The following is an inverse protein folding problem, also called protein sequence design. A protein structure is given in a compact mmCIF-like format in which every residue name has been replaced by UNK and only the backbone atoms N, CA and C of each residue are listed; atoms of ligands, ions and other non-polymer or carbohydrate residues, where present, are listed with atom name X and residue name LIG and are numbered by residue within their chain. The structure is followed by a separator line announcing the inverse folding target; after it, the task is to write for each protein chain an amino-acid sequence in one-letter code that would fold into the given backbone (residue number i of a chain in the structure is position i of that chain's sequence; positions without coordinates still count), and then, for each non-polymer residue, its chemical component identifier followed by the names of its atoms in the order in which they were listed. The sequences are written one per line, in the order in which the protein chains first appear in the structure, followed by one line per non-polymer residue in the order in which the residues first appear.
data_IF_127878987414
#
_entry.id   IF_127878987414
#
_cell.length_a   1.000
_cell.length_b   1.000
_cell.length_c   1.000
_cell.angle_alpha   90.00
_cell.angle_beta   90.00
_cell.angle_gamma   90.00
#
_symmetry.space_group_name_H-M   'P 1'
#
loop_
_entity.id
_entity.type
_entity.pdbx_description
1 polymer ?
#
# COMPACT_ATOMS: atom_id res chain seq x y z
N UNK A 1 -9.12 -22.41 -1.30
CA UNK A 1 -8.07 -22.62 -0.30
C UNK A 1 -7.28 -22.40 -2.31
N UNK A 2 -5.98 -20.99 -1.55
CA UNK A 2 -5.43 -20.34 -2.45
C UNK A 2 -4.00 -20.81 -1.77
N UNK A 3 -3.13 -20.62 -2.68
CA UNK A 3 -1.18 -20.88 -2.65
C UNK A 3 -1.02 -18.70 -2.18
N UNK A 4 -0.57 -18.58 -1.36
CA UNK A 4 -0.55 -17.14 -0.74
C UNK A 4 1.13 -17.18 -0.99
N UNK A 5 1.17 -15.95 -1.96
CA UNK A 5 3.19 -15.52 -1.99
C UNK A 5 3.31 -14.55 -1.33
N UNK A 6 4.21 -14.33 -0.84
CA UNK A 6 4.19 -13.22 -0.23
C UNK A 6 6.03 -12.55 -0.26
N UNK A 7 6.60 -11.06 -0.41
CA UNK A 7 7.60 -10.86 -0.50
C UNK A 7 7.98 -9.82 0.49
N UNK A 8 9.18 -9.56 0.72
CA UNK A 8 10.10 -8.72 1.15
C UNK A 8 10.23 -7.41 0.00
N UNK A 9 9.89 -6.60 0.03
CA UNK A 9 10.52 -5.58 -1.70
C UNK A 9 11.68 -5.46 -1.34
N UNK A 10 12.21 -5.12 -2.21
CA UNK A 10 13.45 -4.79 -2.63
C UNK A 10 14.44 -2.96 -1.05
N UNK A 11 14.92 -3.04 -0.51
CA UNK A 11 14.96 -2.90 0.78
C UNK A 11 14.22 -2.84 2.03
N UNK A 12 13.70 -3.77 1.96
CA UNK A 12 12.70 -3.75 3.02
C UNK A 12 12.94 -5.59 3.29
N UNK A 13 12.01 -5.36 4.52
CA UNK A 13 12.59 -6.60 5.68
C UNK A 13 13.78 -8.10 5.43
N UNK A 14 13.83 -8.65 4.82
CA UNK A 14 15.07 -9.65 4.66
C UNK A 14 15.72 -9.54 3.08
N UNK A 15 15.07 -8.60 2.39
CA UNK A 15 15.45 -8.38 1.22
C UNK A 15 16.87 -7.79 1.40
N UNK A 16 17.34 -7.98 0.37
CA UNK A 16 18.55 -6.99 -0.04
C UNK A 16 18.03 -5.11 0.40
N UNK A 17 19.30 -4.92 0.88
CA UNK A 17 19.45 -3.31 1.03
C UNK A 17 20.46 -2.16 -0.19
N UNK A 18 20.37 -2.72 -1.42
CA UNK A 18 21.14 -2.26 -2.16
C UNK A 18 19.99 -0.40 -2.33
N UNK A 19 20.96 0.09 -3.00
CA UNK A 19 21.03 1.64 -3.22
C UNK A 19 20.80 2.19 -4.32
N UNK A 20 19.69 1.45 -5.18
CA UNK A 20 19.24 1.21 -6.75
C UNK A 20 17.75 0.60 -6.45
N UNK A 21 17.28 1.42 -7.67
CA UNK A 21 16.06 0.89 -8.31
C UNK A 21 14.98 1.29 -6.98
N UNK A 22 15.41 1.77 -5.99
CA UNK A 22 14.04 2.45 -4.92
C UNK A 22 13.08 3.16 -5.45
N UNK A 23 12.09 2.73 -5.75
CA UNK A 23 10.78 3.56 -6.97
C UNK A 23 9.92 2.25 -7.09
N UNK A 24 8.61 2.55 -6.84
CA UNK A 24 7.24 2.28 -6.91
C UNK A 24 7.51 1.51 -8.39
N UNK A 25 7.94 1.66 -9.38
CA UNK A 25 8.15 1.27 -10.88
C UNK A 25 8.98 0.19 -10.62
N UNK A 26 10.00 0.33 -9.77
CA UNK A 26 11.30 -0.95 -9.86
C UNK A 26 10.84 -1.85 -9.09
N UNK A 27 9.55 -1.63 -8.09
CA UNK A 27 9.08 -2.99 -7.05
C UNK A 27 8.29 -3.15 -8.30
N UNK A 28 7.54 -2.97 -8.82
CA UNK A 28 6.45 -3.60 -9.89
C UNK A 28 7.08 -4.41 -10.93
N UNK A 29 8.61 -4.00 -11.18
CA UNK A 29 8.98 -5.09 -12.06
C UNK A 29 9.98 -5.74 -10.93
N UNK A 30 10.07 -6.22 -9.76
CA UNK A 30 10.48 -7.01 -8.74
C UNK A 30 9.39 -8.23 -8.83
N UNK A 31 8.01 -7.74 -8.86
CA UNK A 31 6.57 -8.28 -8.48
C UNK A 31 6.44 -9.17 -9.72
N UNK A 32 6.62 -8.60 -10.80
CA UNK A 32 6.83 -8.94 -12.28
C UNK A 32 7.95 -9.89 -12.34
N UNK A 33 8.97 -10.00 -11.99
CA UNK A 33 9.89 -11.42 -11.97
C UNK A 33 9.70 -12.22 -11.03
N UNK A 34 9.27 -12.00 -10.26
CA UNK A 34 8.88 -13.10 -8.86
C UNK A 34 7.78 -13.97 -9.77
N UNK A 35 6.41 -13.40 -9.88
CA UNK A 35 5.53 -14.49 -10.85
C UNK A 35 6.23 -15.02 -12.01
N UNK A 36 6.96 -14.45 -12.93
CA UNK A 36 7.76 -14.97 -13.56
C UNK A 36 8.63 -16.61 -13.48
N UNK A 37 9.22 -16.19 -12.37
CA UNK A 37 10.36 -17.11 -11.59
C UNK A 37 9.89 -17.94 -10.83
N UNK A 38 8.52 -17.68 -10.11
CA UNK A 38 7.74 -18.92 -9.70
C UNK A 38 6.72 -19.77 -10.79
N UNK A 39 6.74 -19.08 -11.93
CA UNK A 39 5.39 -19.72 -12.96
C UNK A 39 4.50 -19.67 -12.65
N UNK A 40 3.44 -18.66 -12.03
CA UNK A 40 2.65 -18.51 -11.87
C UNK A 40 1.81 -18.10 -12.57
N UNK A 41 0.82 -18.73 -13.29
CA UNK A 41 -0.25 -18.43 -13.87
C UNK A 41 -1.90 -18.19 -12.88
N UNK A 42 -2.59 -17.01 -13.92
CA UNK A 42 -3.92 -16.84 -13.09
C UNK A 42 -4.00 -16.21 -12.15
N UNK A 43 -2.53 -15.26 -11.67
CA UNK A 43 -2.60 -14.25 -10.01
C UNK A 43 -2.94 -13.65 -9.83
N UNK A 44 -3.76 -13.64 -8.52
CA UNK A 44 -4.24 -11.98 -7.98
C UNK A 44 -2.89 -11.53 -7.62
N UNK A 45 -2.88 -10.16 -7.84
CA UNK A 45 -1.90 -9.43 -7.05
C UNK A 45 -2.61 -8.19 -6.31
N UNK A 46 -2.44 -8.40 -4.82
CA UNK A 46 -2.85 -7.64 -4.01
C UNK A 46 -1.53 -6.60 -3.47
N UNK A 47 -1.98 -5.54 -3.58
CA UNK A 47 -1.11 -4.52 -2.27
C UNK A 47 -1.99 -3.52 -1.55
N UNK A 48 -1.50 -3.48 0.09
CA UNK A 48 -1.85 -2.74 0.74
C UNK A 48 -0.95 -1.44 0.92
N UNK A 49 -1.57 -0.52 1.21
CA UNK A 49 -1.08 0.84 1.46
C UNK A 49 0.02 1.23 0.38
N UNK A 50 0.94 1.94 0.24
CA UNK A 50 1.84 2.14 -0.50
C UNK A 50 1.95 0.77 -1.66
N UNK A 51 2.02 -0.35 -1.29
CA UNK A 51 1.44 -1.94 -2.00
C UNK A 51 0.79 -1.77 -3.42
N UNK A 52 -0.58 -0.59 -3.12
CA UNK A 52 -1.37 0.02 -3.97
C UNK A 52 -1.23 0.33 -5.25
N UNK A 53 -0.16 1.16 -5.16
CA UNK A 53 0.42 1.75 -6.39
C UNK A 53 1.53 1.00 -6.98
N UNK A 54 2.06 0.19 -6.07
CA UNK A 54 2.87 -1.28 -6.89
C UNK A 54 2.18 -1.90 -7.91
N UNK A 55 1.03 -2.29 -7.31
CA UNK A 55 0.18 -2.86 -8.03
C UNK A 55 -0.09 -2.19 -9.74
N UNK A 56 -0.63 -0.78 -9.31
CA UNK A 56 -1.23 -0.14 -10.00
C UNK A 56 -0.07 -0.16 -11.34
N UNK A 57 1.10 0.32 -10.95
CA UNK A 57 2.39 0.20 -11.73
C UNK A 57 2.93 -1.16 -12.09
N UNK A 58 2.47 -2.09 -11.49
CA UNK A 58 2.31 -3.51 -12.45
C UNK A 58 1.94 -3.72 -13.45
N UNK A 59 0.25 -3.21 -13.20
CA UNK A 59 -0.56 -3.29 -14.47
C UNK A 59 -0.10 -2.52 -15.54
N UNK A 60 0.06 -1.57 -15.00
CA UNK A 60 0.51 -0.25 -16.21
C UNK A 60 1.92 -0.58 -17.38
N UNK A 61 2.93 -1.36 -16.53
CA UNK A 61 3.52 -1.99 -17.35
C UNK A 61 3.66 -3.05 -17.81
N UNK A 62 3.20 -4.05 -17.39
CA UNK A 62 2.78 -5.48 -18.04
C UNK A 62 2.05 -5.47 -18.15
N UNK A 63 0.44 -5.60 -17.94
CA UNK A 63 -0.65 -5.46 -18.58
C UNK A 63 -1.09 -6.85 -17.41
N UNK A 64 -2.20 -7.47 -18.10
CA UNK A 64 -3.03 -9.08 -17.68
C UNK A 64 -2.42 -10.09 -17.86
N UNK A 65 -1.23 -10.74 -18.47
CA UNK A 65 -0.90 -11.17 -19.28
C UNK A 65 -0.56 -12.53 -18.24
N UNK A 66 -0.04 -12.17 -16.38
CA UNK A 66 -0.13 -13.42 -16.00
C UNK A 66 -0.80 -13.22 -15.00
N UNK A 67 -1.87 -12.52 -14.78
CA UNK A 67 -3.16 -12.11 -13.75
C UNK A 67 -4.42 -12.06 -13.80
N UNK A 68 -5.44 -12.70 -12.91
CA UNK A 68 -6.65 -12.68 -13.33
C UNK A 68 -7.61 -11.56 -12.57
N UNK A 69 -7.08 -10.47 -11.84
CA UNK A 69 -7.19 -10.06 -11.08
C UNK A 69 -6.22 -8.75 -10.05
N UNK A 70 -6.85 -8.01 -9.36
CA UNK A 70 -5.85 -7.40 -8.50
C UNK A 70 -7.02 -7.11 -7.20
N UNK A 71 -6.26 -6.76 -5.92
CA UNK A 71 -6.57 -6.42 -4.49
C UNK A 71 -6.30 -5.04 -4.58
N UNK A 72 -6.25 -3.63 -3.97
CA UNK A 72 -6.16 -3.26 -3.69
C UNK A 72 -6.72 -2.47 -2.32
N UNK A 73 -6.04 -2.28 -1.35
CA UNK A 73 -6.15 -2.85 0.11
C UNK A 73 -5.89 -0.92 0.69
N UNK A 74 -6.79 -0.59 1.58
CA UNK A 74 -6.31 0.96 2.17
C UNK A 74 -5.55 1.91 1.58
N UNK A 75 -5.63 2.32 0.12
CA UNK A 75 -4.26 2.73 -0.54
C UNK A 75 -4.75 4.08 -1.01
N UNK A 76 -3.96 4.83 -1.81
CA UNK A 76 -4.16 6.01 -2.87
C UNK A 76 -4.12 5.61 -4.04
N UNK A 77 -4.27 5.85 -5.21
CA UNK A 77 -3.62 6.41 -6.54
C UNK A 77 -2.63 7.31 -6.59
N UNK A 78 -2.67 8.52 -5.76
CA UNK A 78 -2.01 9.77 -5.94
C UNK A 78 -1.84 10.44 -4.38
N UNK A 79 -1.00 9.93 -3.32
CA UNK A 79 -0.96 10.76 -2.30
C UNK A 79 -1.09 12.33 -2.25
N UNK A 80 0.19 12.93 -3.41
CA UNK A 80 -0.17 14.08 -3.30
C UNK A 80 -1.63 14.75 -4.22
N UNK A 81 -2.48 14.22 -4.15
CA UNK A 81 -3.51 14.57 -5.24
C UNK A 81 -4.67 15.76 -4.00
N UNK A 82 -4.49 17.10 -4.87
CA UNK A 82 -5.55 17.87 -4.02
C UNK A 82 -6.94 17.80 -4.10
N UNK A 83 -7.38 16.72 -5.01
CA UNK A 83 -8.72 16.35 -5.21
C UNK A 83 -9.22 16.02 -3.86
N UNK A 84 -10.97 15.73 -3.87
CA UNK A 84 -11.71 15.95 -2.48
C UNK A 84 -11.89 14.16 -2.35
N UNK A 85 -11.65 13.27 -3.33
CA UNK A 85 -11.03 12.12 -3.37
C UNK A 85 -10.72 11.20 -2.41
N UNK A 86 -9.25 12.66 -2.46
CA UNK A 86 -7.90 12.17 -1.86
C UNK A 86 -8.09 12.19 -0.01
N UNK A 87 -9.08 11.40 0.73
CA UNK A 87 -9.42 11.51 2.12
C UNK A 87 -8.29 11.27 3.23
N UNK A 88 -7.30 10.80 2.60
CA UNK A 88 -6.88 9.36 3.40
C UNK A 88 -5.93 10.72 4.27
N UNK A 89 -4.60 9.95 5.38
CA UNK A 89 -4.13 11.22 6.24
C UNK A 89 -2.85 11.73 5.58
N UNK A 90 -2.68 11.70 4.24
CA UNK A 90 -1.68 12.10 3.56
C UNK A 90 -2.57 13.33 2.75
N UNK A 91 -3.72 13.58 2.53
CA UNK A 91 -4.30 14.45 2.11
C UNK A 91 -4.05 16.09 2.16
N UNK A 92 -3.79 16.97 1.09
CA UNK A 92 -3.27 18.00 1.19
C UNK A 92 -1.71 17.97 1.76
N UNK A 93 -1.14 16.74 1.39
CA UNK A 93 0.98 16.91 1.96
C UNK A 93 1.30 17.42 0.70
N UNK A 94 2.16 18.89 1.18
CA UNK A 94 3.11 19.05 0.09
C UNK A 94 4.45 19.11 0.33
N UNK A 95 5.29 19.53 -0.05
CA UNK A 95 7.09 19.21 -0.08
C UNK A 95 6.93 19.75 1.57
N UNK A 96 6.66 20.42 2.04
CA UNK A 96 6.62 21.15 3.76
C UNK A 96 6.47 20.02 4.35
N UNK A 97 5.48 19.06 4.32
CA UNK A 97 4.86 17.55 5.29
C UNK A 97 5.86 16.80 4.62
N UNK A 98 6.16 16.44 3.89
CA UNK A 98 7.47 15.78 3.35
C UNK A 98 8.57 15.38 3.99
N UNK A 99 9.09 17.03 4.35
CA UNK A 99 10.27 17.24 4.86
C UNK A 99 10.25 17.18 6.05
N UNK A 100 8.84 17.64 6.55
CA UNK A 100 8.64 17.10 8.40
C UNK A 100 8.75 15.78 8.91
N UNK A 101 8.31 14.93 7.84
CA UNK A 101 8.34 13.05 8.23
C UNK A 101 9.66 12.81 7.48
N UNK A 102 10.63 13.39 6.87
CA UNK A 102 11.89 13.37 5.95
C UNK A 102 12.80 13.17 7.36
N UNK A 103 12.71 14.45 8.23
CA UNK A 103 13.85 14.70 9.87
C UNK A 103 12.97 14.00 10.35
N UNK A 104 11.83 13.32 10.56
CA UNK A 104 11.61 12.40 11.72
C UNK A 104 12.44 11.31 11.46
N UNK A 105 12.01 10.54 10.28
CA UNK A 105 12.75 9.16 10.17
C UNK A 105 14.23 9.38 10.17
N UNK A 106 15.22 10.93 9.64
CA UNK A 106 16.17 10.80 10.24
C UNK A 106 16.58 11.13 11.79
N UNK A 107 15.94 12.02 12.26
CA UNK A 107 16.25 12.67 13.55
C UNK A 107 16.07 11.70 14.95
N UNK A 108 14.66 11.31 14.58
CA UNK A 108 13.68 10.70 15.83
C UNK A 108 13.01 9.44 15.37
N UNK A 109 13.64 8.67 14.32
CA UNK A 109 12.92 7.54 13.84
C UNK A 109 12.20 6.66 15.05
N UNK A 110 12.17 6.38 16.06
CA UNK A 110 11.98 5.61 16.81
C UNK A 110 10.91 6.19 17.50
N UNK A 111 10.63 6.81 18.05
CA UNK A 111 9.71 7.84 18.16
C UNK A 111 8.43 8.06 16.98
N UNK A 112 8.84 8.34 15.76
CA UNK A 112 8.00 8.31 14.64
C UNK A 112 7.41 6.93 13.97
N UNK A 113 7.99 5.63 14.36
CA UNK A 113 7.92 4.07 14.43
C UNK A 113 6.69 4.31 15.34
N UNK A 114 7.15 4.41 16.95
CA UNK A 114 5.98 4.14 17.57
C UNK A 114 4.67 4.54 17.23
N UNK A 115 4.69 6.01 16.88
CA UNK A 115 3.41 6.69 16.47
C UNK A 115 2.76 6.35 15.23
N UNK A 116 3.86 6.08 14.13
CA UNK A 116 3.29 5.38 13.29
C UNK A 116 2.07 3.98 13.55
N UNK A 117 3.26 3.28 13.90
CA UNK A 117 2.25 2.18 14.85
C UNK A 117 1.34 1.61 15.33
N UNK A 118 1.12 2.49 15.86
CA UNK A 118 0.24 3.01 16.57
C UNK A 118 -1.05 3.62 15.67
N UNK A 119 -0.94 4.21 14.96
CA UNK A 119 -1.97 4.70 14.11
C UNK A 119 -2.37 4.11 13.15
N UNK A 120 -1.54 3.16 12.31
CA UNK A 120 -2.37 1.95 11.71
C UNK A 120 -3.43 1.04 12.01
N UNK A 121 -4.12 1.02 13.72
CA UNK A 121 -5.05 0.21 14.16
C UNK A 121 -5.96 1.53 14.47
N UNK A 122 -7.05 1.14 14.64
CA UNK A 122 -8.12 1.75 14.66
C UNK A 122 -8.38 2.60 15.34
N UNK A 123 -8.16 2.47 16.46
CA UNK A 123 -8.30 3.42 17.75
C UNK A 123 -7.06 4.27 18.28
N UNK A 124 -5.69 4.40 16.76
CA UNK A 124 -4.93 4.80 17.67
C UNK A 124 -3.59 4.28 18.57
N UNK A 125 -3.98 2.82 18.57
CA UNK A 125 -3.06 2.34 19.62
C UNK A 125 -3.17 0.63 18.79
N UNK A 126 -1.74 0.15 19.02
CA UNK A 126 -1.61 -1.34 18.76
C UNK A 126 -2.19 -1.95 19.69
N UNK A 127 -2.74 -3.36 19.35
CA UNK A 127 -3.25 -4.57 20.56
C UNK A 127 -1.85 -4.66 20.97
N UNK A 128 -1.78 -5.24 21.95
CA UNK A 128 -0.93 -6.08 22.51
C UNK A 128 -0.17 -7.43 21.81
N UNK A 129 1.23 -7.68 21.90
CA UNK A 129 1.88 -9.10 20.92
C UNK A 129 2.04 -8.66 19.25
N UNK A 130 2.02 -6.98 19.22
CA UNK A 130 1.79 -6.69 17.61
C UNK A 130 3.47 -5.97 17.82
N UNK A 131 4.08 -6.07 18.75
CA UNK A 131 5.92 -5.41 18.63
C UNK A 131 6.45 -5.63 17.56
N UNK A 132 6.09 -6.83 16.61
CA UNK A 132 6.82 -7.05 15.23
C UNK A 132 6.54 -6.42 14.36
N UNK A 133 5.55 -5.51 14.45
CA UNK A 133 4.96 -4.21 13.24
C UNK A 133 6.45 -2.93 13.54
N UNK A 134 7.40 -2.77 14.42
CA UNK A 134 7.82 -1.51 14.76
C UNK A 134 9.54 -2.83 14.43
N UNK A 135 9.91 -3.78 14.35
CA UNK A 135 10.52 -4.23 14.57
C UNK A 135 11.26 -4.63 12.80
N UNK A 136 9.57 -4.84 11.73
CA UNK A 136 10.07 -4.73 10.84
C UNK A 136 10.43 -3.19 10.44
N UNK A 137 9.71 -2.17 11.00
CA UNK A 137 10.02 -1.05 10.45
C UNK A 137 11.81 -0.43 10.45
N UNK A 138 11.92 -1.47 11.65
CA UNK A 138 13.59 -0.87 12.13
C UNK A 138 15.15 -1.77 10.86
N UNK A 139 13.76 -2.66 10.33
CA UNK A 139 14.96 -3.48 9.34
C UNK A 139 15.21 -2.51 7.68
N UNK A 140 14.23 -1.26 7.89
CA UNK A 140 14.34 -0.65 6.74
C UNK A 140 15.48 0.42 6.99
N UNK A 141 16.24 0.58 6.18
CA UNK A 141 17.53 1.71 6.08
C UNK A 141 16.96 3.03 6.01
N UNK A 142 16.89 3.80 7.20
CA UNK A 142 16.83 5.39 6.64
C UNK A 142 16.70 6.35 4.96
N UNK A 143 17.99 5.65 4.72
CA UNK A 143 18.29 6.28 2.93
C UNK A 143 17.00 5.36 2.30
N UNK A 144 16.91 4.16 2.23
CA UNK A 144 16.08 3.49 1.28
C UNK A 144 14.25 4.42 1.55
N UNK A 145 13.95 4.73 3.11
CA UNK A 145 12.61 5.29 3.50
C UNK A 145 12.97 6.57 2.74
N UNK A 146 13.58 7.25 3.21
CA UNK A 146 13.66 8.51 2.04
C UNK A 146 13.37 8.72 0.42
N UNK A 147 14.26 7.56 -0.30
CA UNK A 147 14.02 7.46 -1.31
C UNK A 147 12.46 7.09 -1.83
N UNK A 148 12.35 6.01 -1.01
CA UNK A 148 10.68 5.53 -1.47
C UNK A 148 9.77 6.50 -1.00
N UNK A 149 9.84 6.98 0.20
CA UNK A 149 8.86 7.98 0.50
C UNK A 149 8.45 9.18 -0.46
N UNK A 150 9.91 9.72 -0.91
CA UNK A 150 9.91 10.44 -2.16
C UNK A 150 9.15 10.23 -3.30
N UNK A 151 9.45 9.05 -3.60
CA UNK A 151 8.79 8.39 -5.22
C UNK A 151 7.64 8.30 -4.83
N UNK A 152 6.57 7.24 -3.78
CA UNK A 152 5.83 7.15 -3.40
C UNK A 152 4.49 8.50 -3.79
N UNK A 153 4.84 9.40 -2.70
CA UNK A 153 4.21 10.97 -2.44
C UNK A 153 4.31 11.20 -3.73
N UNK A 154 5.05 11.78 -4.55
CA UNK A 154 4.86 12.38 -5.83
C UNK A 154 4.33 11.18 -7.35
N UNK A 155 4.26 9.91 -6.40
CA UNK A 155 3.69 8.61 -8.43
C UNK A 155 2.02 9.10 -8.08
N UNK A 156 1.83 9.52 -9.33
CA UNK A 156 0.71 9.36 -10.21
C UNK A 156 -0.42 8.21 -10.74
N UNK A 157 -0.82 7.49 -10.16
CA UNK A 157 -0.58 6.00 -11.03
C UNK A 157 -2.63 6.46 -11.31
N UNK A 158 -3.33 8.09 -11.10
CA UNK A 158 -5.13 8.07 -11.13
C UNK A 158 -5.49 7.78 -12.65
N UNK A 159 -4.55 7.64 -13.76
CA UNK A 159 -5.02 7.43 -15.17
C UNK A 159 -4.82 6.23 -15.09
N UNK A 160 -3.91 5.18 -14.67
CA UNK A 160 -4.30 3.68 -14.73
C UNK A 160 -5.23 3.44 -14.56
N UNK A 161 -6.04 4.08 -13.64
CA UNK A 161 -6.98 3.08 -13.28
C UNK A 161 -8.48 2.55 -14.29
N UNK A 162 -8.38 3.83 -15.12
CA UNK A 162 -9.51 3.40 -16.04
C UNK A 162 -9.07 2.45 -17.30
N UNK A 163 -7.92 1.83 -16.67
CA UNK A 163 -7.10 1.39 -18.16
C UNK A 163 -7.11 0.10 -17.75
N UNK A 164 -7.83 -0.39 -16.29
CA UNK A 164 -7.33 -1.82 -15.91
C UNK A 164 -9.11 -2.85 -16.38
N UNK A 165 -8.57 -3.65 -17.30
CA UNK A 165 -9.32 -4.61 -17.73
C UNK A 165 -9.29 -6.20 -16.90
N UNK A 166 -9.47 -6.10 -15.65
CA UNK A 166 -9.56 -7.31 -15.14
C UNK A 166 -10.23 -6.78 -13.67
N UNK A 167 -10.88 -8.03 -12.95
CA UNK A 167 -11.40 -7.64 -11.67
C UNK A 167 -10.50 -6.83 -10.58
N UNK A 168 -11.03 -5.94 -9.35
CA UNK A 168 -10.35 -5.58 -9.08
C UNK A 168 -11.56 -5.37 -7.72
N UNK A 169 -10.80 -5.84 -6.92
CA UNK A 169 -11.38 -5.79 -5.50
C UNK A 169 -10.75 -4.36 -4.90
N UNK A 170 -11.48 -3.42 -4.57
CA UNK A 170 -10.93 -2.34 -3.75
C UNK A 170 -11.41 -2.50 -2.08
N UNK A 171 -10.87 -2.70 -0.89
CA UNK A 171 -10.67 -2.91 0.16
C UNK A 171 -10.47 -1.53 0.80
N UNK A 172 -11.49 -0.73 1.84
CA UNK A 172 -11.17 0.33 2.41
C UNK A 172 -11.67 0.54 3.90
N UNK A 173 -10.82 1.21 4.51
CA UNK A 173 -10.72 0.92 6.12
C UNK A 173 -11.63 2.23 6.68
N UNK A 174 -12.15 2.46 7.64
CA UNK A 174 -12.95 3.93 8.20
C UNK A 174 -12.47 4.60 9.26
N UNK A 175 -11.03 3.98 9.40
CA UNK A 175 -10.51 4.47 11.07
C UNK A 175 -10.26 5.95 11.12
N UNK A 176 -10.30 6.49 12.26
CA UNK A 176 -10.31 8.11 12.32
C UNK A 176 -8.87 8.33 12.56
N UNK A 177 -8.15 7.65 12.83
CA UNK A 177 -6.25 8.01 12.71
C UNK A 177 -5.88 7.89 11.31
N UNK A 178 -5.49 7.02 10.71
CA UNK A 178 -4.79 6.90 9.52
C UNK A 178 -5.06 5.77 8.58
N UNK A 179 -6.32 5.86 7.61
CA UNK A 179 -7.06 5.47 6.89
C UNK A 179 -7.06 5.72 5.58
N UNK A 180 -6.94 5.08 4.33
CA UNK A 180 -7.56 5.66 2.80
C UNK A 180 -8.75 6.25 3.40
N UNK A 181 -9.81 5.87 3.81
CA UNK A 181 -11.50 6.46 3.93
C UNK A 181 -12.18 5.38 3.06
N UNK A 182 -13.41 5.26 3.14
CA UNK A 182 -14.29 4.32 2.29
C UNK A 182 -14.82 5.30 1.19
N UNK A 183 -14.98 6.68 1.37
CA UNK A 183 -14.97 7.81 0.50
C UNK A 183 -13.87 7.62 -1.08
N UNK A 184 -12.97 7.59 -0.72
CA UNK A 184 -11.72 6.99 -1.55
C UNK A 184 -11.90 6.08 -1.96
N UNK A 185 -11.85 4.77 -1.10
CA UNK A 185 -12.15 3.29 -1.52
C UNK A 185 -13.46 3.47 -2.80
N UNK A 186 -14.79 4.24 -2.61
CA UNK A 186 -15.78 3.88 -3.45
C UNK A 186 -15.37 4.83 -4.89
N UNK A 187 -14.64 5.96 -4.48
CA UNK A 187 -13.85 6.82 -5.76
C UNK A 187 -13.24 6.00 -6.52
N UNK A 188 -12.29 5.14 -6.22
CA UNK A 188 -11.21 3.86 -7.18
C UNK A 188 -11.82 3.47 -7.60
N UNK A 189 -12.77 2.63 -6.81
CA UNK A 189 -13.45 1.65 -7.56
C UNK A 189 -14.58 2.16 -8.85
N UNK A 190 -15.14 3.31 -8.41
CA UNK A 190 -15.73 3.92 -9.80
C UNK A 190 -15.37 4.63 -10.74
N UNK A 191 -13.49 4.19 -10.90
CA UNK A 191 -12.64 4.56 -11.93
C UNK A 191 -12.68 3.29 -12.53
N UNK A 192 -12.51 2.42 -12.04
CA UNK A 192 -12.55 0.77 -12.75
C UNK A 192 -13.29 0.28 -13.23
N UNK A 193 -12.92 0.36 -14.73
CA UNK A 193 -13.96 -0.88 -15.39
C UNK A 193 -14.99 -2.34 -14.95
N UNK A 194 -13.89 -2.69 -14.08
CA UNK A 194 -14.66 -3.86 -13.17
C UNK A 194 -14.21 -3.84 -11.60
N UNK A 195 -14.43 -2.63 -11.42
CA UNK A 195 -14.20 -2.30 -9.73
C UNK A 195 -15.51 -2.81 -8.46
N UNK A 196 -14.66 -3.54 -8.28
CA UNK A 196 -15.75 -3.78 -6.70
C UNK A 196 -15.14 -3.30 -5.71
N UNK A 197 -16.02 -2.42 -4.54
CA UNK A 197 -16.07 -1.88 -3.18
C UNK A 197 -16.06 -2.73 -2.16
N UNK A 198 -15.66 -2.93 -1.36
CA UNK A 198 -15.54 -3.23 -0.10
C UNK A 198 -15.54 -2.27 1.46
N UNK A 199 -16.30 -2.25 2.18
CA UNK A 199 -15.83 -1.05 3.43
C UNK A 199 -15.55 -1.84 4.31
N UNK A 200 -14.86 -1.59 5.40
CA UNK A 200 -14.08 -2.02 6.70
C UNK A 200 -14.12 -0.89 7.80
N UNK A 201 -15.16 -1.41 8.53
CA UNK A 201 -16.01 -0.33 9.58
C UNK A 201 -15.45 -0.44 10.59
N UNK A 202 -14.83 -1.16 11.04
CA UNK A 202 -14.59 -1.97 12.59
C UNK A 202 -13.07 -2.35 12.70
N UNK A 203 -11.96 -1.39 11.44
CA UNK A 203 -11.17 -1.80 11.59
C UNK A 203 -9.98 -0.28 11.19
N UNK A 204 -9.01 -0.16 11.25
CA UNK A 204 -8.24 1.10 10.57
C UNK A 204 -6.95 0.40 9.66
N UNK A 205 -5.88 0.87 9.33
CA UNK A 205 -5.46 1.04 8.01
C UNK A 205 -5.13 -0.54 7.76
N UNK A 206 -4.84 -1.62 9.04
CA UNK A 206 -4.36 -3.32 9.07
C UNK A 206 -5.43 -3.74 9.18
N UNK A 207 -6.63 -3.90 8.22
CA UNK A 207 -7.93 -3.79 7.96
C UNK A 207 -7.78 -5.47 8.11
N UNK A 208 -7.04 -6.17 7.84
CA UNK A 208 -6.64 -7.61 7.41
C UNK A 208 -6.27 -8.27 8.63
N UNK A 209 -6.04 -7.53 9.60
CA UNK A 209 -5.73 -7.88 10.95
C UNK A 209 -6.83 -7.73 11.74
N UNK A 210 -7.44 -6.63 11.65
CA UNK A 210 -8.41 -6.21 12.64
C UNK A 210 -9.85 -6.75 12.38
N UNK A 211 -10.21 -7.34 11.24
CA UNK A 211 -11.23 -7.77 10.86
C UNK A 211 -10.87 -9.40 9.96
N UNK A 212 -10.54 -10.10 10.00
CA UNK A 212 -9.93 -10.69 9.61
C UNK A 212 -11.08 -11.91 8.93
N UNK A 213 -11.74 -12.49 9.50
CA UNK A 213 -12.54 -13.18 8.71
C UNK A 213 -13.51 -12.61 7.77
N UNK A 214 -13.66 -11.42 7.85
CA UNK A 214 -14.26 -10.66 6.46
C UNK A 214 -13.62 -10.12 5.46
N UNK A 215 -11.92 -10.29 6.15
CA UNK A 215 -11.30 -9.80 4.61
C UNK A 215 -10.61 -11.36 3.96
N UNK A 216 -11.17 -12.54 4.81
CA UNK A 216 -11.00 -13.96 3.98
C UNK A 216 -12.07 -14.47 3.35
N UNK A 217 -12.80 -13.69 3.85
CA UNK A 217 -14.03 -13.98 3.38
C UNK A 217 -14.57 -13.07 1.83
N UNK A 218 -13.97 -11.80 1.69
CA UNK A 218 -13.79 -11.26 0.31
C UNK A 218 -12.73 -11.69 -0.69
N UNK A 219 -11.59 -12.11 0.00
CA UNK A 219 -10.40 -12.46 -1.22
C UNK A 219 -11.01 -14.14 -1.33
#
# INVERSE_FOLDING_TARGET
DFTVVTLDLRGHGNSSKGLHGITIKQFACDVYDLINYLDLKDAVVMGWSMGGPIVLSYFDQFGQEQIKGLGLIDMTPFPFSPEPWNTQGLHGYNMDGFNVIAQRLAYDREAYFETFANNIFKDGKRPAGTDWVIEEFRKLPPWISAAIYSDYLSSDFTGVLPTIDVPVIVMNADGPVFTAGIKQGQHIAAQLPYGQFEAFTESGHMLFYEEPNKFNAVV
#
